data_IF_773181729556
#
_entry.id   IF_773181729556
#
_cell.length_a   1.000
_cell.length_b   1.000
_cell.length_c   1.000
_cell.angle_alpha   90.00
_cell.angle_beta   90.00
_cell.angle_gamma   90.00
#
_symmetry.space_group_name_H-M   'P 1'
#
loop_
_entity.id
_entity.type
_entity.pdbx_description
1 polymer ?
#
# COMPACT_ATOMS: atom_id res chain seq x y z
N UNK A 1 59.74 41.19 44.03
CA UNK A 1 58.85 39.81 44.41
C UNK A 1 58.04 39.42 42.80
N UNK A 2 58.26 38.38 42.24
CA UNK A 2 57.77 37.96 40.92
C UNK A 2 57.16 37.57 40.56
N UNK A 3 55.69 37.19 40.61
CA UNK A 3 54.88 36.34 40.60
C UNK A 3 54.41 35.92 38.93
N UNK A 4 55.16 35.21 38.57
CA UNK A 4 54.75 34.70 37.09
C UNK A 4 53.04 33.96 36.57
N UNK A 5 52.07 34.38 35.58
CA UNK A 5 50.55 33.77 35.52
C UNK A 5 51.22 33.04 34.36
N UNK A 6 51.00 31.52 34.43
CA UNK A 6 51.11 30.91 32.96
C UNK A 6 50.05 30.72 32.82
N UNK A 7 49.88 31.15 31.25
CA UNK A 7 47.63 31.02 30.58
C UNK A 7 48.25 29.78 30.20
N UNK A 8 47.22 28.91 30.80
CA UNK A 8 47.12 27.98 29.95
C UNK A 8 45.98 27.57 28.83
N UNK A 9 46.11 27.84 27.62
CA UNK A 9 45.56 27.91 26.83
C UNK A 9 45.04 26.28 26.61
N UNK A 10 43.74 26.07 26.87
CA UNK A 10 42.88 24.76 26.38
C UNK A 10 42.50 25.16 24.70
N UNK A 11 43.33 24.01 23.99
CA UNK A 11 42.82 23.82 23.37
C UNK A 11 41.65 22.90 22.93
N UNK A 12 40.35 23.19 22.74
CA UNK A 12 39.19 22.53 22.70
C UNK A 12 39.13 21.77 21.42
N UNK A 13 39.21 20.54 20.92
CA UNK A 13 39.32 19.91 20.01
C UNK A 13 37.38 19.39 19.80
N UNK A 14 37.24 20.17 18.79
CA UNK A 14 35.80 19.60 18.18
C UNK A 14 35.71 18.65 17.30
N UNK A 15 35.62 17.05 17.75
CA UNK A 15 34.98 16.30 17.23
C UNK A 15 33.94 16.33 16.86
N UNK A 16 34.08 16.52 15.23
CA UNK A 16 32.81 16.47 14.82
C UNK A 16 32.70 14.44 14.29
N UNK A 17 31.34 14.25 15.28
CA UNK A 17 30.93 12.44 15.29
C UNK A 17 30.42 12.28 13.97
N UNK A 18 30.69 12.70 12.53
CA UNK A 18 29.99 11.99 11.68
C UNK A 18 28.77 11.40 11.90
N UNK A 19 27.56 11.33 11.97
CA UNK A 19 26.65 10.20 12.36
C UNK A 19 27.02 9.79 10.70
N UNK A 20 26.59 8.01 10.66
CA UNK A 20 26.63 7.68 9.35
C UNK A 20 25.31 7.90 8.93
N UNK A 21 24.86 8.84 7.68
CA UNK A 21 23.21 8.86 7.03
C UNK A 21 23.00 7.30 7.12
N UNK A 22 22.32 6.75 7.89
CA UNK A 22 21.43 5.40 7.68
C UNK A 22 20.60 5.62 6.55
N UNK A 23 21.10 5.06 5.30
CA UNK A 23 20.17 5.40 4.16
C UNK A 23 19.18 4.11 4.01
N UNK A 24 18.04 4.43 4.73
CA UNK A 24 17.10 3.78 4.98
C UNK A 24 16.43 2.59 3.52
N UNK A 25 17.21 2.04 3.30
CA UNK A 25 16.91 0.77 2.06
C UNK A 25 15.20 0.51 2.84
N UNK A 26 14.55 0.85 1.58
CA UNK A 26 12.70 0.36 1.70
C UNK A 26 12.45 -0.14 2.33
N UNK A 27 12.21 -0.46 3.61
CA UNK A 27 11.45 -1.20 4.32
C UNK A 27 10.21 -2.14 3.32
N UNK A 28 10.56 -2.70 3.33
CA UNK A 28 9.43 -3.66 2.23
C UNK A 28 8.60 -3.55 3.66
N UNK A 29 6.84 -3.64 2.86
CA UNK A 29 5.67 -3.60 3.95
C UNK A 29 4.70 -4.24 3.69
N UNK A 30 4.34 -5.04 4.64
CA UNK A 30 3.21 -6.48 4.32
C UNK A 30 1.67 -5.53 4.42
N UNK A 31 1.12 -6.13 3.14
CA UNK A 31 -0.42 -5.78 2.60
C UNK A 31 -0.53 -6.60 3.42
N UNK A 32 -0.37 -7.61 4.00
CA UNK A 32 -1.51 -9.30 4.51
C UNK A 32 -0.20 -9.51 5.34
N UNK A 33 -0.67 -10.09 6.52
CA UNK A 33 0.00 -10.12 7.55
C UNK A 33 0.01 -12.41 7.20
N UNK A 34 0.74 -12.87 7.69
CA UNK A 34 0.93 -14.64 7.32
C UNK A 34 -0.17 -14.84 8.50
N UNK A 35 -0.52 -14.12 9.50
CA UNK A 35 -1.63 -15.01 10.28
C UNK A 35 -3.11 -14.33 9.78
N UNK A 36 -3.01 -13.07 9.05
CA UNK A 36 -4.21 -12.64 8.04
C UNK A 36 -4.93 -14.05 6.99
N UNK A 37 -3.63 -14.32 6.06
CA UNK A 37 -3.88 -15.44 5.00
C UNK A 37 -3.98 -16.55 5.68
N UNK A 38 -3.26 -16.82 7.03
CA UNK A 38 -3.84 -18.67 7.47
C UNK A 38 -5.02 -18.24 8.10
N UNK A 39 -5.72 -16.91 8.80
CA UNK A 39 -6.88 -16.67 8.26
C UNK A 39 -8.19 -16.77 7.65
N UNK A 40 -7.72 -16.47 6.52
CA UNK A 40 -8.71 -16.52 5.47
C UNK A 40 -8.62 -17.80 4.74
N UNK A 41 -7.15 -18.54 5.02
CA UNK A 41 -7.45 -19.76 4.48
C UNK A 41 -8.40 -21.33 4.82
N UNK A 42 -8.40 -20.61 6.48
CA UNK A 42 -9.05 -21.28 7.13
C UNK A 42 -10.59 -21.01 7.06
N UNK A 43 -11.08 -20.28 6.47
CA UNK A 43 -12.75 -20.23 6.37
C UNK A 43 -12.98 -20.41 5.55
N UNK A 44 -14.49 -20.71 5.65
CA UNK A 44 -15.26 -21.62 4.02
C UNK A 44 -15.60 -20.47 3.35
N UNK A 45 -14.93 -20.68 2.04
CA UNK A 45 -14.98 -20.45 0.66
C UNK A 45 -16.50 -20.11 0.18
N UNK A 46 -17.45 -19.44 0.39
CA UNK A 46 -18.74 -18.44 0.72
C UNK A 46 -18.27 -18.29 -0.93
N UNK A 47 -19.07 -18.35 -2.25
CA UNK A 47 -19.15 -17.12 -3.28
C UNK A 47 -19.72 -16.28 -3.20
N UNK A 48 -19.34 -14.82 -2.95
CA UNK A 48 -19.73 -13.74 -2.46
C UNK A 48 -20.50 -13.37 -3.75
N UNK A 49 -22.29 -13.30 -3.70
CA UNK A 49 -22.92 -12.90 -4.55
C UNK A 49 -22.46 -11.53 -5.33
N UNK A 50 -21.86 -10.92 -6.77
CA UNK A 50 -21.50 -9.97 -7.76
C UNK A 50 -22.63 -9.15 -7.86
N UNK A 51 -23.12 -8.34 -7.05
CA UNK A 51 -24.31 -7.73 -7.47
C UNK A 51 -23.78 -6.65 -8.45
N UNK A 52 -25.15 -7.04 -9.36
CA UNK A 52 -24.44 -6.29 -10.86
C UNK A 52 -24.00 -4.56 -11.11
N UNK A 53 -23.05 -4.44 -11.85
CA UNK A 53 -22.37 -3.29 -11.74
C UNK A 53 -23.26 -1.71 -12.16
N UNK A 54 -23.82 -1.27 -11.50
CA UNK A 54 -24.43 0.07 -11.69
C UNK A 54 -23.60 0.66 -12.87
N UNK A 55 -24.83 0.94 -13.38
CA UNK A 55 -24.79 2.00 -14.67
C UNK A 55 -23.76 3.37 -14.52
N UNK A 56 -22.84 3.35 -14.86
CA UNK A 56 -22.24 4.79 -15.16
C UNK A 56 -20.70 5.12 -13.53
N UNK A 57 -21.53 3.88 -12.72
CA UNK A 57 -20.05 3.47 -11.61
C UNK A 57 -18.76 3.49 -12.20
N UNK A 58 -17.91 3.83 -11.03
CA UNK A 58 -16.66 4.24 -11.22
C UNK A 58 -15.95 2.67 -11.66
N UNK A 59 -14.82 2.88 -12.98
CA UNK A 59 -14.23 2.05 -13.51
C UNK A 59 -13.02 1.89 -12.33
N UNK A 60 -12.73 0.42 -12.49
CA UNK A 60 -11.26 0.58 -11.71
C UNK A 60 -10.41 -0.37 -12.84
N UNK A 61 -9.18 -0.14 -12.71
CA UNK A 61 -8.11 -0.85 -13.52
C UNK A 61 -6.78 -0.94 -13.02
N UNK A 62 -6.96 -2.28 -12.30
CA UNK A 62 -5.18 -2.39 -12.29
C UNK A 62 -4.12 -2.16 -13.15
N UNK A 63 -3.29 -1.77 -13.33
CA UNK A 63 -2.09 -1.54 -13.91
C UNK A 63 -0.76 -2.58 -13.71
N UNK A 64 -0.87 -2.35 -12.66
CA UNK A 64 0.26 -3.42 -11.78
C UNK A 64 -0.49 -3.86 -10.73
N UNK A 65 -0.36 -5.16 -10.32
CA UNK A 65 0.36 -6.10 -10.67
C UNK A 65 -0.11 -6.38 -12.08
N UNK A 66 0.45 -7.27 -13.29
CA UNK A 66 0.13 -7.86 -14.15
C UNK A 66 -0.85 -9.68 -13.11
N UNK A 67 -1.82 -9.27 -13.20
CA UNK A 67 -2.37 -10.47 -12.39
C UNK A 67 -2.48 -11.73 -13.36
N UNK A 68 -2.00 -11.79 -14.78
CA UNK A 68 -2.60 -12.45 -15.79
C UNK A 68 -1.84 -13.36 -15.40
N UNK A 69 -0.37 -12.95 -14.77
CA UNK A 69 0.71 -14.25 -14.58
C UNK A 69 0.97 -14.56 -12.98
N UNK A 70 2.27 -15.19 -12.82
CA UNK A 70 2.44 -15.46 -11.49
C UNK A 70 3.29 -14.48 -10.81
N UNK A 71 3.16 -13.96 -10.14
CA UNK A 71 3.90 -12.88 -8.65
C UNK A 71 4.81 -13.26 -8.20
N UNK A 72 6.21 -12.04 -8.04
CA UNK A 72 7.42 -12.50 -7.21
C UNK A 72 7.18 -10.72 -6.58
N UNK A 73 7.47 -11.14 -5.01
CA UNK A 73 7.99 -10.15 -3.89
C UNK A 73 8.83 -9.30 -4.04
N UNK A 74 9.22 -7.78 -4.60
CA UNK A 74 8.05 -7.45 -3.68
C UNK A 74 7.16 -6.47 -4.74
N UNK A 75 6.21 -6.65 -4.58
CA UNK A 75 5.20 -6.17 -6.13
C UNK A 75 5.00 -4.46 -5.61
N UNK A 76 4.66 -3.93 -7.08
CA UNK A 76 3.90 -2.78 -6.99
C UNK A 76 2.47 -2.48 -7.01
N UNK A 77 1.74 -2.07 -6.58
CA UNK A 77 0.09 -1.59 -7.00
C UNK A 77 -0.02 -0.38 -7.68
N UNK A 78 -0.13 -0.08 -8.71
CA UNK A 78 -0.61 0.94 -9.78
C UNK A 78 -2.21 0.54 -10.10
N UNK A 79 -3.37 1.43 -9.20
CA UNK A 79 -4.33 1.28 -9.51
C UNK A 79 -4.90 2.30 -10.18
N UNK A 80 -6.00 2.30 -11.27
CA UNK A 80 -7.03 3.69 -12.06
C UNK A 80 -8.15 3.74 -11.79
N UNK A 81 -8.37 5.10 -11.50
CA UNK A 81 -9.46 4.77 -11.42
C UNK A 81 -10.46 6.34 -12.35
N UNK A 82 -11.90 5.72 -12.90
CA UNK A 82 -12.53 6.35 -14.27
C UNK A 82 -13.76 6.70 -13.38
N UNK A 83 -14.19 7.81 -12.98
CA UNK A 83 -15.45 8.08 -13.11
C UNK A 83 -16.08 8.29 -14.69
N UNK A 84 -17.10 8.09 -14.44
CA UNK A 84 -18.17 8.43 -15.96
C UNK A 84 -18.26 9.92 -15.95
N UNK A 85 -18.55 10.30 -17.59
CA UNK A 85 -18.83 11.81 -17.44
C UNK A 85 -19.57 12.41 -16.75
N UNK A 86 -19.05 13.81 -16.22
CA UNK A 86 -19.94 14.63 -15.13
C UNK A 86 -19.42 14.14 -13.75
N UNK A 87 -18.83 13.02 -13.31
CA UNK A 87 -18.69 12.51 -12.25
C UNK A 87 -16.82 12.78 -11.81
N UNK A 88 -17.43 13.00 -10.35
CA UNK A 88 -15.50 12.50 -9.75
C UNK A 88 -15.33 11.77 -9.01
N UNK A 89 -14.60 10.37 -8.85
CA UNK A 89 -13.79 9.84 -8.07
C UNK A 89 -13.63 10.66 -6.57
N UNK A 90 -14.80 10.07 -5.43
CA UNK A 90 -14.63 10.37 -4.35
C UNK A 90 -13.32 9.55 -3.48
N UNK A 91 -12.15 9.63 -3.52
CA UNK A 91 -11.10 9.03 -2.92
C UNK A 91 -11.39 8.65 -1.21
N UNK A 92 -12.00 9.84 -0.46
CA UNK A 92 -12.05 8.80 1.09
C UNK A 92 -13.12 7.58 1.06
N UNK A 93 -13.95 6.85 0.00
CA UNK A 93 -14.70 6.04 -0.04
C UNK A 93 -13.94 4.46 -0.65
N UNK A 94 -12.63 4.90 -0.75
CA UNK A 94 -11.89 3.59 -1.56
C UNK A 94 -11.92 2.86 -0.27
N UNK A 95 -12.16 1.31 -0.29
CA UNK A 95 -11.89 0.69 0.36
C UNK A 95 -10.84 -0.84 -0.49
N UNK A 96 -10.11 -1.15 -0.02
CA UNK A 96 -9.33 -2.36 -0.03
C UNK A 96 -9.71 -3.28 0.69
N UNK A 97 -10.45 -4.92 0.75
CA UNK A 97 -10.77 -5.92 1.06
C UNK A 97 -9.33 -7.34 0.72
N UNK A 98 -9.15 -8.02 1.50
CA UNK A 98 -8.61 -9.09 1.29
C UNK A 98 -9.27 -10.52 1.68
N UNK A 99 -8.79 -11.31 0.67
CA UNK A 99 -9.42 -12.94 1.23
C UNK A 99 -11.08 -12.66 1.01
N UNK A 100 -11.28 -14.07 1.60
CA UNK A 100 -12.99 -14.25 1.10
C UNK A 100 -13.84 -13.62 2.53
N UNK A 101 -12.45 -13.50 3.56
CA UNK A 101 -13.21 -13.17 4.65
C UNK A 101 -13.51 -11.28 4.41
N UNK A 102 -13.01 -10.84 3.76
CA UNK A 102 -13.26 -9.20 3.48
C UNK A 102 -12.36 -8.62 4.05
N UNK A 103 -11.41 -8.58 4.94
CA UNK A 103 -10.16 -8.36 5.95
C UNK A 103 -9.89 -6.82 5.41
N UNK A 104 -10.38 -5.99 6.23
CA UNK A 104 -10.26 -4.48 5.86
C UNK A 104 -8.91 -3.97 5.77
N UNK A 105 -8.10 -4.08 4.73
CA UNK A 105 -6.46 -3.32 4.25
C UNK A 105 -6.24 -1.81 3.99
N UNK A 106 -7.35 -1.45 3.97
CA UNK A 106 -7.15 -0.07 3.19
C UNK A 106 -6.40 0.91 3.78
N UNK A 107 -6.37 0.82 4.95
CA UNK A 107 -5.28 1.95 5.91
C UNK A 107 -3.96 1.46 5.56
N UNK A 108 -3.53 0.15 5.67
CA UNK A 108 -2.60 0.05 5.36
C UNK A 108 -1.86 -0.17 3.83
N UNK A 109 -2.41 -0.11 2.91
CA UNK A 109 -2.38 0.11 1.67
C UNK A 109 -1.83 1.90 2.00
N UNK A 110 -2.62 2.80 1.87
CA UNK A 110 -2.72 4.31 2.10
C UNK A 110 -1.27 4.58 2.86
N UNK A 111 -1.81 4.12 3.96
CA UNK A 111 -0.03 4.36 4.38
C UNK A 111 1.49 4.22 3.97
N UNK A 112 1.36 3.26 2.56
CA UNK A 112 2.45 2.98 1.88
C UNK A 112 2.34 3.91 0.25
N UNK A 113 1.06 4.70 -0.30
CA UNK A 113 0.48 4.28 -1.02
C UNK A 113 0.86 6.11 -1.52
N UNK A 114 0.81 6.15 -2.64
CA UNK A 114 0.63 7.84 -2.98
C UNK A 114 -0.61 8.39 -3.82
N UNK A 115 -1.39 8.91 -3.94
CA UNK A 115 -2.63 9.39 -4.68
C UNK A 115 -1.80 10.02 -5.72
N UNK A 116 -2.00 9.69 -7.02
CA UNK A 116 -1.75 9.85 -8.42
C UNK A 116 -2.68 11.12 -9.07
N UNK A 117 -2.70 11.37 -10.11
CA UNK A 117 -3.77 11.91 -11.20
C UNK A 117 -5.05 11.00 -11.69
N UNK A 118 -4.49 9.80 -11.64
CA UNK A 118 -5.71 9.01 -12.23
C UNK A 118 -6.07 8.04 -11.46
N UNK A 119 -5.28 8.34 -9.94
CA UNK A 119 -4.99 6.87 -8.93
C UNK A 119 -4.60 6.42 -8.03
N UNK A 120 -4.04 5.35 -7.74
CA UNK A 120 -3.51 5.49 -5.95
C UNK A 120 -1.67 4.54 -6.74
N UNK A 121 -0.62 4.60 -6.10
CA UNK A 121 0.67 3.98 -6.53
C UNK A 121 1.22 3.81 -5.25
N UNK A 122 1.57 2.28 -5.40
CA UNK A 122 1.95 1.54 -4.29
C UNK A 122 3.18 0.78 -4.39
N UNK A 123 4.57 1.10 -3.93
CA UNK A 123 5.69 0.00 -4.67
C UNK A 123 6.53 -0.54 -3.45
N UNK A 124 7.08 -1.37 -3.20
CA UNK A 124 7.60 -2.22 -2.44
C UNK A 124 6.20 -3.32 -1.48
N UNK A 125 5.68 -3.33 -1.99
CA UNK A 125 4.33 -4.17 -1.26
C UNK A 125 5.38 -6.00 -1.14
N UNK A 126 4.66 -6.39 0.52
CA UNK A 126 5.52 -8.11 0.64
C UNK A 126 3.51 -8.49 0.41
N UNK A 127 3.08 -9.41 -0.10
CA UNK A 127 2.06 -10.54 -0.20
C UNK A 127 2.41 -12.05 0.68
N UNK A 128 1.94 -12.98 0.83
CA UNK A 128 2.26 -13.99 1.44
C UNK A 128 2.58 -14.82 -0.09
N UNK A 129 3.51 -15.80 0.10
CA UNK A 129 2.87 -16.50 -1.24
C UNK A 129 1.82 -17.69 -1.59
N UNK A 130 1.27 -17.63 -2.38
CA UNK A 130 -0.50 -18.63 -2.20
C UNK A 130 -0.96 -17.81 -3.27
N UNK A 131 -2.62 -18.32 -3.47
CA UNK A 131 -3.15 -17.53 -4.37
C UNK A 131 -4.13 -16.84 -3.20
N UNK A 132 -4.65 -15.20 -3.75
CA UNK A 132 -5.02 -14.22 -2.65
C UNK A 132 -6.13 -13.33 -3.92
N UNK A 133 -7.13 -13.60 -2.75
CA UNK A 133 -8.41 -12.38 -3.49
C UNK A 133 -8.07 -10.94 -2.93
N UNK A 134 -7.92 -10.00 -3.80
CA UNK A 134 -8.34 -8.69 -3.61
C UNK A 134 -9.19 -7.84 -4.03
N UNK A 135 -10.34 -7.29 -3.35
CA UNK A 135 -10.87 -6.50 -3.93
C UNK A 135 -11.07 -5.18 -3.70
N UNK A 136 -11.20 -4.26 -4.48
CA UNK A 136 -10.71 -2.71 -4.22
C UNK A 136 -12.24 -2.40 -5.12
N UNK A 137 -12.96 -1.62 -4.18
CA UNK A 137 -13.84 -0.48 -4.31
C UNK A 137 -14.05 1.03 -4.30
N UNK A 138 -14.46 2.07 -5.08
CA UNK A 138 -14.73 3.27 -4.55
C UNK A 138 -15.50 4.01 -5.16
N UNK A 139 -16.34 5.02 -4.54
CA UNK A 139 -17.72 5.58 -5.04
C UNK A 139 -17.29 6.75 -5.54
N UNK A 140 -17.85 7.29 -6.38
CA UNK A 140 -18.27 8.50 -7.00
C UNK A 140 -18.75 9.82 -6.12
N UNK A 141 -18.93 10.71 -6.67
CA UNK A 141 -20.00 11.98 -5.89
C UNK A 141 -21.00 12.10 -5.68
N UNK A 142 -21.45 11.19 -6.84
CA UNK A 142 -22.95 10.65 -6.66
C UNK A 142 -23.58 9.21 -6.21
N UNK A 143 -22.77 9.14 -5.48
CA UNK A 143 -22.38 7.97 -4.31
C UNK A 143 -22.53 6.44 -5.10
N UNK A 144 -22.08 5.85 -6.33
CA UNK A 144 -22.23 4.86 -7.44
C UNK A 144 -20.54 4.33 -7.06
N UNK A 145 -20.95 3.33 -6.31
CA UNK A 145 -19.98 2.39 -6.25
C UNK A 145 -19.43 1.57 -7.52
N UNK A 146 -18.04 1.60 -7.67
CA UNK A 146 -17.47 0.80 -8.60
C UNK A 146 -16.22 -0.41 -7.38
N UNK A 147 -16.39 -1.54 -8.67
CA UNK A 147 -15.79 -2.94 -7.60
C UNK A 147 -15.20 -3.39 -8.68
N UNK A 148 -14.16 -4.15 -7.97
CA UNK A 148 -12.62 -4.71 -8.85
C UNK A 148 -12.43 -5.99 -8.30
N UNK A 149 -12.62 -6.93 -8.93
CA UNK A 149 -11.34 -7.84 -7.96
C UNK A 149 -10.59 -8.78 -8.90
N UNK A 150 -9.51 -8.79 -8.12
CA UNK A 150 -8.25 -9.37 -8.31
C UNK A 150 -7.64 -9.98 -8.35
N UNK A 151 -7.26 -11.75 -8.71
CA UNK A 151 -6.64 -12.84 -8.10
C UNK A 151 -5.33 -12.72 -8.32
N UNK A 152 -4.35 -13.19 -7.15
CA UNK A 152 -2.70 -12.95 -7.60
C UNK A 152 -2.54 -14.15 -6.96
N UNK A 153 -1.51 -14.46 -8.01
CA UNK A 153 -1.16 -15.82 -7.52
C UNK A 153 0.76 -15.37 -7.52
N UNK A 154 1.12 -15.65 -5.93
CA UNK A 154 2.29 -15.45 -5.44
C UNK A 154 3.27 -16.46 -5.49
N UNK A 155 4.67 -16.45 -5.96
CA UNK A 155 5.54 -17.11 -6.17
C UNK A 155 6.59 -16.87 -5.36
N UNK A 156 7.02 -18.05 -4.65
CA UNK A 156 8.55 -17.90 -3.60
C UNK A 156 9.73 -16.90 -4.35
#
# INVERSE_FOLDING_TARGET
MRTNKRLAIAILACMLLGLPAVQAIGAKWQLVTPAEDARDDAALHVPQSTLPAVSGAPVITVKQPDVSRPLHNPMTFDIQFSAAQGATINRSTLRVKYGWLGIDVTQRLLGHATWTASGLFAADADVPTGNHRISVSIADNLGRVGTRVANLNVLK
#
